data_IF_300057337805
#
_entry.id   IF_300057337805
#
_cell.length_a   1.000
_cell.length_b   1.000
_cell.length_c   1.000
_cell.angle_alpha   90.00
_cell.angle_beta   90.00
_cell.angle_gamma   90.00
#
_symmetry.space_group_name_H-M   'P 1'
#
loop_
_entity.id
_entity.type
_entity.pdbx_description
1 polymer ?
#
# COMPACT_ATOMS: atom_id res chain seq x y z
N UNK A 1 1.50 -22.14 9.55
CA UNK A 1 1.86 -22.65 11.01
C UNK A 1 1.75 -21.22 12.06
N UNK A 2 1.23 -21.22 13.37
CA UNK A 2 0.82 -20.37 14.13
C UNK A 2 0.52 -19.02 13.51
N UNK A 3 -0.47 -19.19 12.37
CA UNK A 3 -0.68 -17.67 11.89
C UNK A 3 -2.72 -17.56 12.21
N UNK A 4 -2.50 -16.37 13.01
CA UNK A 4 -3.82 -15.71 13.28
C UNK A 4 -4.71 -17.17 14.09
N UNK A 5 -5.68 -17.52 13.74
CA UNK A 5 -6.36 -18.56 14.30
C UNK A 5 -6.48 -19.92 14.15
N UNK A 6 -4.78 -19.76 13.13
CA UNK A 6 -4.57 -21.23 12.51
C UNK A 6 -3.12 -21.85 13.19
N UNK A 7 -2.88 -22.89 14.09
CA UNK A 7 -2.14 -23.96 14.47
C UNK A 7 -1.58 -24.26 13.40
N UNK A 8 -1.99 -24.90 12.33
CA UNK A 8 -1.46 -25.94 10.98
C UNK A 8 -2.51 -25.79 10.70
N UNK A 9 -2.69 -25.62 9.09
CA UNK A 9 -3.84 -25.99 7.89
C UNK A 9 -3.01 -26.17 7.25
N UNK A 10 -3.46 -26.64 6.00
CA UNK A 10 -3.07 -26.66 4.75
C UNK A 10 -4.31 -26.68 3.74
N UNK A 11 -3.82 -26.64 2.22
CA UNK A 11 -5.36 -26.02 1.38
C UNK A 11 -4.41 -26.37 -0.15
N UNK A 12 -5.24 -26.72 -0.75
CA UNK A 12 -4.75 -26.91 -2.14
C UNK A 12 -6.21 -25.57 -3.30
N UNK A 13 -5.66 -24.77 -3.94
CA UNK A 13 -6.46 -24.08 -3.77
C UNK A 13 -6.56 -24.22 -5.64
N UNK A 14 -7.76 -24.82 -6.12
CA UNK A 14 -8.15 -25.03 -7.39
C UNK A 14 -7.47 -23.54 -8.14
N UNK A 15 -7.33 -24.34 -9.08
CA UNK A 15 -7.05 -23.03 -10.68
C UNK A 15 -8.08 -22.57 -10.71
N UNK A 16 -9.74 -23.00 -11.19
CA UNK A 16 -10.59 -22.04 -11.47
C UNK A 16 -11.26 -20.72 -10.04
N UNK A 17 -10.69 -20.64 -9.19
CA UNK A 17 -11.27 -20.42 -7.90
C UNK A 17 -11.69 -21.12 -7.49
N UNK A 18 -12.03 -20.76 -5.69
CA UNK A 18 -12.55 -21.36 -4.56
C UNK A 18 -13.47 -20.28 -4.24
N UNK A 19 -14.88 -20.77 -3.41
CA UNK A 19 -15.81 -19.77 -2.73
C UNK A 19 -15.23 -20.54 -1.43
N UNK A 20 -15.11 -19.88 -0.23
CA UNK A 20 -14.78 -20.44 1.26
C UNK A 20 -16.08 -19.86 1.98
N UNK A 21 -17.05 -20.56 2.45
CA UNK A 21 -17.94 -20.84 3.14
C UNK A 21 -17.34 -21.17 4.58
N UNK A 22 -18.19 -20.59 5.37
CA UNK A 22 -18.65 -21.03 6.70
C UNK A 22 -18.99 -19.81 7.96
N UNK A 23 -19.37 -19.90 8.93
CA UNK A 23 -19.50 -19.08 10.41
C UNK A 23 -18.75 -17.57 10.36
N UNK A 24 -19.11 -17.00 10.83
CA UNK A 24 -17.91 -16.05 11.41
C UNK A 24 -16.87 -15.81 12.28
N UNK A 25 -16.13 -15.07 12.37
CA UNK A 25 -14.57 -16.01 12.73
C UNK A 25 -13.97 -17.34 12.81
N UNK A 26 -14.34 -17.90 12.13
CA UNK A 26 -13.81 -18.86 11.08
C UNK A 26 -12.24 -19.13 10.71
N UNK A 27 -11.98 -17.68 10.55
CA UNK A 27 -10.55 -17.73 10.10
C UNK A 27 -10.80 -17.28 8.87
N UNK A 28 -12.04 -17.32 7.85
CA UNK A 28 -11.80 -17.44 6.20
C UNK A 28 -10.92 -16.25 5.41
N UNK A 29 -11.31 -15.00 6.27
CA UNK A 29 -10.09 -14.05 5.96
C UNK A 29 -8.72 -13.83 6.45
N UNK A 30 -8.48 -14.60 7.16
CA UNK A 30 -7.47 -15.25 8.08
C UNK A 30 -6.54 -15.74 6.65
N UNK A 31 -7.04 -16.68 5.92
CA UNK A 31 -6.49 -17.54 5.10
C UNK A 31 -6.10 -16.84 3.71
N UNK A 32 -7.19 -15.79 3.44
CA UNK A 32 -6.83 -15.27 2.33
C UNK A 32 -5.46 -14.08 2.77
N UNK A 33 -5.37 -13.39 4.00
CA UNK A 33 -4.42 -12.63 4.71
C UNK A 33 -3.16 -13.22 3.99
N UNK A 34 -3.65 -14.37 4.63
CA UNK A 34 -1.46 -15.35 4.51
C UNK A 34 -1.46 -15.39 2.99
N UNK A 35 -2.72 -15.81 1.99
CA UNK A 35 -1.30 -15.74 0.55
C UNK A 35 -1.20 -14.20 0.15
N UNK A 36 -1.87 -12.93 0.76
CA UNK A 36 -1.50 -12.01 0.48
C UNK A 36 0.02 -11.56 1.21
N UNK A 37 -0.07 -11.67 2.43
CA UNK A 37 1.29 -11.70 2.72
C UNK A 37 2.35 -12.58 2.05
N UNK A 38 2.30 -14.04 2.15
CA UNK A 38 3.41 -14.79 1.21
C UNK A 38 3.48 -13.70 0.14
N UNK A 39 2.84 -13.83 -0.56
CA UNK A 39 3.20 -12.98 -1.88
C UNK A 39 3.49 -11.17 -1.76
N UNK A 40 3.12 -10.90 -1.22
CA UNK A 40 3.24 -9.30 -1.11
C UNK A 40 4.37 -9.10 0.45
N UNK A 41 4.33 -9.51 1.17
CA UNK A 41 5.00 -9.39 2.65
C UNK A 41 4.18 -8.39 3.32
N UNK A 42 2.93 -7.98 3.12
CA UNK A 42 2.48 -6.91 3.49
C UNK A 42 0.73 -7.56 3.91
N UNK A 43 -0.11 -7.10 5.20
CA UNK A 43 -1.06 -7.87 5.55
C UNK A 43 -2.27 -6.31 5.00
N UNK A 44 -2.99 -6.75 4.59
CA UNK A 44 -4.30 -5.59 4.39
C UNK A 44 -4.97 -5.25 5.07
N UNK A 45 -4.58 -5.84 6.62
CA UNK A 45 -5.59 -5.90 7.51
C UNK A 45 -4.53 -5.03 8.55
N UNK A 46 -3.37 -5.05 8.87
CA UNK A 46 -2.09 -4.75 9.68
C UNK A 46 -0.81 -4.14 9.30
N UNK A 47 -0.65 -3.47 9.74
CA UNK A 47 0.65 -2.60 9.32
C UNK A 47 2.23 -3.23 10.08
N UNK A 48 1.90 -3.53 10.72
CA UNK A 48 3.08 -4.86 11.36
C UNK A 48 2.99 -6.12 11.35
N UNK A 49 3.96 -6.71 11.22
CA UNK A 49 3.62 -8.39 11.11
C UNK A 49 3.13 -9.16 12.18
N UNK A 50 3.76 -8.63 13.09
CA UNK A 50 4.01 -9.35 14.65
C UNK A 50 1.79 -9.61 15.08
N UNK A 51 1.83 -8.77 14.97
CA UNK A 51 -0.41 -9.32 15.16
C UNK A 51 -0.75 -10.56 13.96
N UNK A 52 -0.01 -11.08 13.25
CA UNK A 52 -0.20 -12.01 12.46
C UNK A 52 0.47 -13.12 13.26
N UNK A 53 1.10 -13.39 14.30
CA UNK A 53 1.39 -14.37 15.02
C UNK A 53 -0.02 -14.90 15.90
N UNK A 54 -0.15 -16.49 15.84
CA UNK A 54 -1.55 -16.72 16.66
C UNK A 54 -1.10 -16.29 17.95
N UNK A 55 -2.50 -16.49 18.54
CA UNK A 55 -2.08 -15.73 20.52
C UNK A 55 -1.51 -16.36 21.23
N UNK A 56 -0.15 -16.01 21.71
CA UNK A 56 0.34 -16.57 23.01
C UNK A 56 1.87 -16.78 21.96
N UNK A 57 1.80 -16.67 20.49
CA UNK A 57 2.65 -17.06 19.77
C UNK A 57 3.82 -15.86 19.59
N UNK A 58 5.04 -15.96 19.15
CA UNK A 58 6.08 -14.79 19.09
C UNK A 58 6.76 -14.93 17.16
N UNK A 59 6.43 -15.89 16.96
CA UNK A 59 6.67 -16.26 15.35
C UNK A 59 5.38 -16.62 14.57
N UNK A 60 5.52 -17.11 13.17
CA UNK A 60 4.77 -17.57 12.01
C UNK A 60 5.15 -17.74 11.19
N UNK A 61 4.34 -19.05 10.07
CA UNK A 61 5.41 -19.81 9.22
C UNK A 61 4.00 -19.79 7.86
N UNK A 62 4.52 -19.69 6.67
CA UNK A 62 3.34 -19.57 5.27
C UNK A 62 4.56 -20.10 4.47
N UNK A 63 3.73 -21.34 4.16
CA UNK A 63 4.77 -21.71 2.84
C UNK A 63 3.49 -21.82 1.87
N UNK A 64 3.56 -21.99 0.70
CA UNK A 64 2.92 -21.94 -1.26
C UNK A 64 3.46 -22.59 -2.26
N UNK A 65 2.94 -23.25 -2.96
CA UNK A 65 3.51 -23.28 -4.18
C UNK A 65 2.67 -23.14 -5.14
N UNK A 66 3.06 -22.45 -6.03
CA UNK A 66 2.62 -21.24 -7.26
C UNK A 66 2.94 -22.30 -8.77
N UNK A 67 2.05 -21.99 -9.49
CA UNK A 67 2.93 -22.13 -10.65
C UNK A 67 4.63 -21.62 -11.05
N UNK A 68 5.90 -22.53 -11.33
CA UNK A 68 7.11 -21.81 -11.22
C UNK A 68 7.90 -22.16 -10.28
N UNK A 69 7.19 -21.56 -8.93
CA UNK A 69 7.93 -20.91 -7.73
C UNK A 69 6.98 -21.87 -6.66
N UNK A 70 8.28 -22.30 -5.55
CA UNK A 70 7.93 -22.63 -3.86
C UNK A 70 8.09 -21.01 -2.88
N UNK A 71 7.51 -20.71 -2.55
CA UNK A 71 7.20 -19.69 -1.42
C UNK A 71 7.39 -19.79 -0.09
N UNK A 72 8.64 -19.56 0.85
CA UNK A 72 8.33 -19.41 2.34
C UNK A 72 8.69 -18.23 2.95
N UNK A 73 8.12 -18.08 3.75
CA UNK A 73 8.01 -16.99 5.01
C UNK A 73 8.19 -17.89 6.61
N UNK A 74 9.47 -17.57 6.79
CA UNK A 74 9.28 -17.87 8.87
C UNK A 74 9.51 -16.82 9.30
N UNK A 75 8.45 -15.56 9.69
CA UNK A 75 8.86 -14.46 10.42
C UNK A 75 8.66 -14.93 11.97
N UNK A 76 9.75 -13.99 12.58
CA UNK A 76 10.44 -13.71 13.97
C UNK A 76 10.29 -12.57 14.32
N UNK A 77 10.40 -11.93 15.28
CA UNK A 77 10.38 -10.38 15.87
C UNK A 77 11.95 -10.23 15.65
N UNK A 78 13.07 -10.92 15.43
CA UNK A 78 14.50 -10.67 15.35
C UNK A 78 14.91 -10.47 13.61
N UNK A 79 14.56 -11.67 12.81
CA UNK A 79 14.68 -11.87 11.34
C UNK A 79 13.43 -12.61 10.35
N UNK A 80 12.84 -11.94 9.56
CA UNK A 80 12.09 -13.10 8.79
C UNK A 80 13.46 -13.89 7.73
N UNK A 81 12.85 -15.21 8.03
CA UNK A 81 13.22 -16.33 6.85
C UNK A 81 12.54 -16.52 6.06
N UNK A 82 13.23 -15.58 4.60
CA UNK A 82 12.41 -15.07 3.07
C UNK A 82 13.03 -16.82 2.07
N UNK A 83 12.27 -17.40 1.82
CA UNK A 83 12.87 -18.35 0.48
C UNK A 83 11.64 -18.36 -0.48
N UNK A 84 12.38 -18.37 -1.54
CA UNK A 84 11.80 -18.55 -3.05
C UNK A 84 12.50 -19.93 -3.37
N UNK A 85 12.12 -21.12 -4.21
CA UNK A 85 12.55 -22.01 -4.32
C UNK A 85 13.74 -22.83 -3.63
N UNK A 86 13.24 -22.89 -2.01
CA UNK A 86 14.19 -22.73 -0.94
C UNK A 86 15.48 -22.46 -0.74
N UNK A 87 15.73 -21.37 -1.83
CA UNK A 87 17.15 -20.62 -1.78
C UNK A 87 16.38 -19.16 -0.98
N UNK A 88 17.47 -19.16 -0.05
CA UNK A 88 17.36 -17.87 1.29
C UNK A 88 17.64 -16.58 -0.04
N UNK A 89 16.44 -15.71 0.64
CA UNK A 89 16.45 -14.24 -0.25
C UNK A 89 17.18 -12.90 1.15
N UNK A 90 18.02 -12.32 0.28
CA UNK A 90 18.58 -11.44 1.32
C UNK A 90 18.00 -10.62 1.93
N UNK A 91 17.03 -10.30 1.51
CA UNK A 91 15.72 -9.13 1.77
C UNK A 91 14.46 -9.51 1.23
N UNK A 92 13.58 -8.02 1.57
CA UNK A 92 12.57 -8.04 0.68
C UNK A 92 12.21 -7.78 -0.63
N UNK A 93 13.23 -6.89 -0.83
CA UNK A 93 13.23 -6.93 -2.22
C UNK A 93 13.42 -7.77 -3.25
N UNK A 94 14.65 -8.85 -3.30
CA UNK A 94 14.94 -10.01 -3.40
C UNK A 94 13.64 -11.06 -3.70
N UNK A 95 12.75 -10.85 -2.65
CA UNK A 95 11.41 -11.94 -2.32
C UNK A 95 10.55 -11.41 -3.25
N UNK A 96 10.36 -10.34 -2.99
CA UNK A 96 9.46 -9.83 -3.96
C UNK A 96 9.50 -9.13 -5.93
N UNK A 97 11.32 -9.65 -6.47
CA UNK A 97 11.17 -9.11 -7.37
C UNK A 97 10.63 -9.96 -8.34
N UNK A 98 10.24 -11.58 -8.33
CA UNK A 98 9.32 -12.45 -9.25
C UNK A 98 7.88 -12.69 -8.53
N UNK A 99 7.52 -11.98 -7.78
CA UNK A 99 6.30 -12.49 -6.92
C UNK A 99 5.12 -11.58 -7.83
N UNK A 100 4.02 -12.76 -7.54
CA UNK A 100 2.96 -12.60 -8.43
C UNK A 100 1.97 -11.54 -7.97
N UNK A 101 1.06 -10.43 -8.73
CA UNK A 101 0.62 -9.42 -7.88
C UNK A 101 -0.47 -10.11 -7.57
N UNK A 102 -1.05 -8.89 -6.75
CA UNK A 102 -2.11 -9.24 -5.69
C UNK A 102 -3.15 -8.06 -5.83
N UNK A 103 -4.76 -8.38 -5.85
CA UNK A 103 -5.64 -7.63 -5.98
C UNK A 103 -6.33 -8.07 -4.95
N UNK A 104 -6.16 -7.10 -3.23
CA UNK A 104 -7.09 -7.02 -2.58
C UNK A 104 -8.31 -6.69 -1.93
N UNK A 105 -9.42 -7.12 -2.13
CA UNK A 105 -10.98 -6.43 -2.20
C UNK A 105 -11.61 -7.04 -0.51
N UNK A 106 -12.17 -6.20 0.37
CA UNK A 106 -12.57 -6.45 1.72
C UNK A 106 -13.41 -5.47 2.06
N UNK A 107 -13.77 -5.59 2.86
CA UNK A 107 -14.88 -4.32 3.41
C UNK A 107 -14.77 -3.36 3.65
N UNK A 108 -13.03 -2.66 4.04
CA UNK A 108 -12.55 -2.04 4.23
C UNK A 108 -12.26 -0.69 2.84
N UNK A 109 -12.72 -1.14 1.59
CA UNK A 109 -12.39 -1.18 0.73
C UNK A 109 -12.89 0.85 0.48
N UNK A 110 -14.78 0.35 1.32
CA UNK A 110 -15.42 1.78 1.46
C UNK A 110 -14.52 2.93 1.73
N UNK A 111 -13.75 2.96 2.89
CA UNK A 111 -12.59 3.71 3.16
C UNK A 111 -11.67 4.50 2.19
N UNK A 112 -11.75 3.91 0.85
CA UNK A 112 -11.19 4.92 -0.19
C UNK A 112 -11.72 5.94 -0.86
N UNK A 113 -12.73 5.49 -0.14
CA UNK A 113 -13.86 6.87 -0.87
C UNK A 113 -13.95 8.06 0.35
N UNK A 114 -14.82 6.89 1.89
CA UNK A 114 -14.64 7.89 2.73
C UNK A 114 -13.92 8.24 3.45
N UNK A 115 -12.57 7.43 3.65
CA UNK A 115 -12.14 7.81 4.76
C UNK A 115 -10.83 9.43 4.30
N UNK A 116 -10.09 9.49 4.97
CA UNK A 116 -8.80 10.77 4.62
C UNK A 116 -7.65 10.02 3.91
N UNK A 117 -6.82 10.81 3.40
CA UNK A 117 -6.29 10.44 2.51
C UNK A 117 -4.99 9.30 2.46
N UNK A 118 -5.00 8.58 3.72
CA UNK A 118 -3.92 7.76 4.46
C UNK A 118 -4.15 6.69 3.82
N UNK A 119 -5.65 6.19 3.52
CA UNK A 119 -6.04 5.21 2.92
C UNK A 119 -5.84 4.93 1.56
N UNK A 120 -6.24 6.41 0.49
CA UNK A 120 -5.73 6.25 -1.00
C UNK A 120 -4.40 6.36 -0.73
N UNK A 121 -3.29 6.83 -0.29
CA UNK A 121 -2.05 6.78 -0.18
C UNK A 121 -1.40 5.29 -0.11
N UNK A 122 -2.21 4.66 0.73
CA UNK A 122 -2.02 3.26 1.17
C UNK A 122 -2.40 2.27 -0.27
N UNK A 123 -3.32 2.98 -0.64
CA UNK A 123 -3.89 1.74 -2.15
C UNK A 123 -3.10 2.20 -3.32
N UNK A 124 -2.31 3.77 -3.66
CA UNK A 124 -1.49 3.62 -4.22
C UNK A 124 -0.12 2.98 -4.17
N UNK A 125 0.24 3.17 -2.69
CA UNK A 125 1.19 2.78 -2.65
C UNK A 125 1.42 1.21 -3.02
N UNK A 126 0.23 0.26 -2.48
CA UNK A 126 0.47 -1.06 -2.45
C UNK A 126 0.25 -1.62 -3.96
N UNK A 127 -0.49 -0.81 -4.92
CA UNK A 127 -0.53 -0.74 -6.22
C UNK A 127 0.72 -0.37 -7.05
N UNK A 128 0.90 0.56 -6.86
CA UNK A 128 2.80 1.25 -7.56
C UNK A 128 3.30 0.37 -7.04
N UNK A 129 4.05 -0.22 -6.21
CA UNK A 129 4.91 -1.45 -5.63
C UNK A 129 4.54 -2.73 -6.07
N UNK A 130 4.00 -2.68 -7.03
CA UNK A 130 3.56 -4.15 -7.65
C UNK A 130 3.83 -3.58 -9.15
N UNK A 131 3.08 -2.50 -9.58
CA UNK A 131 2.81 -2.29 -10.77
C UNK A 131 4.46 -1.74 -11.79
N UNK A 132 5.72 -1.21 -10.56
CA UNK A 132 6.49 -0.49 -11.04
C UNK A 132 7.97 -0.61 -9.83
N UNK A 133 9.43 -1.73 -10.38
CA UNK A 133 10.39 -1.74 -9.32
C UNK A 133 10.64 -0.65 -8.92
N UNK A 134 11.03 0.29 -9.90
CA UNK A 134 11.18 2.15 -9.03
C UNK A 134 10.62 2.61 -8.46
N UNK A 135 9.43 2.50 -8.47
CA UNK A 135 8.14 2.96 -7.57
C UNK A 135 8.45 2.47 -5.78
N UNK A 136 8.07 1.23 -6.02
CA UNK A 136 8.79 0.48 -4.81
C UNK A 136 10.33 0.92 -3.65
N UNK A 137 11.35 0.92 -4.87
CA UNK A 137 12.26 1.54 -4.65
C UNK A 137 12.23 3.57 -3.71
N UNK A 138 11.95 4.24 -4.45
CA UNK A 138 11.40 5.09 -4.42
C UNK A 138 10.39 5.68 -3.28
N UNK A 139 9.53 4.96 -2.84
CA UNK A 139 8.63 5.01 -1.95
C UNK A 139 9.82 4.51 -0.47
N UNK A 140 10.17 3.23 -0.26
CA UNK A 140 11.16 3.23 0.72
C UNK A 140 12.41 3.90 0.97
N UNK A 141 13.01 4.49 -0.33
CA UNK A 141 14.17 5.71 0.16
C UNK A 141 13.48 6.75 0.85
N UNK A 142 12.22 7.28 0.15
CA UNK A 142 11.70 8.19 0.94
C UNK A 142 10.92 8.23 2.00
N UNK A 143 9.93 7.06 2.64
CA UNK A 143 10.05 7.14 3.62
C UNK A 143 11.26 7.16 4.86
N UNK A 144 12.28 6.08 4.10
CA UNK A 144 13.69 5.88 5.13
C UNK A 144 14.20 7.21 5.62
N UNK A 145 14.04 8.24 4.51
CA UNK A 145 14.15 9.29 4.21
C UNK A 145 13.65 10.65 5.55
N UNK A 146 12.13 10.28 5.51
CA UNK A 146 11.39 11.21 6.10
C UNK A 146 11.74 10.78 7.81
N UNK A 147 11.30 9.47 8.21
CA UNK A 147 11.82 9.12 9.51
C UNK A 147 12.94 9.91 9.81
N UNK A 148 13.81 9.53 9.26
CA UNK A 148 15.29 9.89 9.93
C UNK A 148 14.99 11.76 10.16
N UNK A 149 14.49 12.49 9.05
CA UNK A 149 15.04 13.96 8.75
C UNK A 149 13.22 14.19 10.14
N UNK A 150 12.43 13.73 10.26
CA UNK A 150 11.24 13.59 11.41
C UNK A 150 12.22 13.39 12.82
N UNK A 151 13.29 12.49 12.99
CA UNK A 151 13.75 12.59 13.82
C UNK A 151 14.73 13.48 14.32
N UNK A 152 15.20 13.97 13.37
CA UNK A 152 16.17 15.74 13.55
C UNK A 152 15.22 16.01 14.20
N UNK A 153 14.59 16.45 13.42
CA UNK A 153 13.38 17.75 14.19
C UNK A 153 12.77 17.92 15.33
N UNK A 154 12.35 16.70 16.05
CA UNK A 154 12.21 16.24 17.02
C UNK A 154 13.01 16.56 17.87
N UNK A 155 14.11 15.91 18.07
CA UNK A 155 14.96 16.24 18.96
C UNK A 155 16.29 17.33 18.94
N UNK A 156 15.67 18.26 18.05
CA UNK A 156 15.89 19.37 17.86
C UNK A 156 17.65 19.69 17.34
N UNK A 157 17.98 18.44 16.77
CA UNK A 157 19.51 18.31 15.97
C UNK A 157 20.15 19.64 15.74
N UNK A 158 21.18 20.36 16.78
CA UNK A 158 21.47 21.12 16.18
C UNK A 158 22.81 20.85 14.61
N UNK A 159 22.84 19.71 14.40
CA UNK A 159 23.41 19.56 13.27
C UNK A 159 22.81 19.85 11.31
N UNK A 160 22.77 21.52 11.57
CA UNK A 160 22.15 21.73 10.33
C UNK A 160 22.27 20.66 8.85
N UNK A 161 23.61 20.60 9.01
CA UNK A 161 24.62 19.94 7.61
C UNK A 161 23.85 18.58 7.66
N UNK A 162 23.42 18.15 8.73
CA UNK A 162 22.94 16.51 8.26
C UNK A 162 21.42 16.60 7.95
N UNK A 163 20.52 17.44 8.75
CA UNK A 163 19.00 17.78 8.72
C UNK A 163 18.88 18.18 6.78
N UNK A 164 20.02 19.44 6.43
CA UNK A 164 20.13 19.55 5.08
C UNK A 164 20.40 18.21 4.07
N UNK A 165 21.40 17.58 4.57
CA UNK A 165 21.50 15.98 3.68
C UNK A 165 20.19 15.43 3.26
N UNK A 166 19.72 14.97 4.59
CA UNK A 166 17.95 14.38 4.63
C UNK A 166 16.91 14.82 3.58
N UNK A 167 17.24 16.25 3.95
CA UNK A 167 16.30 17.42 3.25
C UNK A 167 16.30 17.02 1.93
N UNK A 168 17.52 16.91 0.74
CA UNK A 168 17.79 17.09 0.08
C UNK A 168 17.51 15.21 -0.78
N UNK A 169 17.81 14.09 0.41
CA UNK A 169 17.29 12.99 -0.10
C UNK A 169 16.05 13.00 -0.39
N UNK A 170 15.12 13.63 1.01
CA UNK A 170 13.80 13.41 0.82
C UNK A 170 13.48 13.93 -0.22
N UNK A 171 14.23 15.11 -0.69
CA UNK A 171 13.45 16.06 -2.15
C UNK A 171 13.35 15.13 -3.26
N UNK A 172 14.54 14.32 -3.25
CA UNK A 172 15.18 13.39 -4.22
C UNK A 172 13.72 12.43 -4.64
N UNK A 173 14.13 11.74 -3.34
CA UNK A 173 12.91 10.78 -3.62
C UNK A 173 11.12 10.83 -3.79
N UNK A 174 11.15 12.08 -2.79
CA UNK A 174 9.25 12.57 -2.55
C UNK A 174 9.16 13.06 -4.02
N UNK A 175 9.91 14.06 -5.24
CA UNK A 175 10.12 14.26 -6.39
C UNK A 175 10.01 13.09 -7.58
N UNK A 176 10.56 11.59 -7.60
CA UNK A 176 10.53 10.62 -8.11
C UNK A 176 9.21 9.62 -7.76
N UNK A 177 8.77 10.39 -6.49
CA UNK A 177 7.58 9.52 -5.92
C UNK A 177 6.08 10.14 -6.69
N UNK A 178 6.43 10.84 -6.25
CA UNK A 178 5.22 11.92 -7.28
C UNK A 178 5.02 11.98 -8.54
N UNK A 179 6.19 11.61 -8.97
CA UNK A 179 6.05 11.45 -10.87
C UNK A 179 5.60 10.11 -10.93
N UNK A 180 5.69 9.12 -10.73
CA UNK A 180 5.50 7.65 -10.75
C UNK A 180 3.82 7.36 -9.84
N UNK A 181 3.45 8.17 -9.44
CA UNK A 181 2.09 8.36 -8.85
C UNK A 181 1.14 9.13 -9.57
N UNK A 182 1.90 10.48 -10.22
CA UNK A 182 1.05 10.66 -11.22
C UNK A 182 0.69 9.83 -12.44
N UNK A 183 1.98 8.96 -12.63
CA UNK A 183 2.34 8.26 -14.47
C UNK A 183 1.24 7.11 -14.02
N UNK A 184 1.31 6.40 -12.25
CA UNK A 184 0.61 5.17 -12.42
C UNK A 184 -1.39 5.90 -12.27
N UNK A 185 -1.77 6.77 -11.77
CA UNK A 185 -2.80 7.73 -12.07
C UNK A 185 -3.55 7.98 -13.40
N UNK A 186 -2.68 8.30 -13.88
CA UNK A 186 -2.87 8.41 -15.85
C UNK A 186 -3.35 6.98 -16.69
N UNK A 187 -2.68 5.95 -16.31
CA UNK A 187 -2.75 4.87 -16.37
C UNK A 187 -3.81 4.06 -15.69
N UNK A 188 -4.03 4.30 -14.43
CA UNK A 188 -5.23 3.74 -13.91
C UNK A 188 -6.44 3.98 -14.12
N UNK A 189 -6.79 5.67 -14.38
CA UNK A 189 -7.97 6.64 -14.33
C UNK A 189 -9.33 5.86 -15.52
N UNK A 190 -8.63 5.50 -16.66
CA UNK A 190 -9.25 4.88 -17.61
C UNK A 190 -10.15 3.70 -17.62
N UNK A 191 -9.56 3.18 -16.87
CA UNK A 191 -9.88 1.14 -16.36
C UNK A 191 -10.49 1.57 -15.28
N UNK A 192 -10.43 2.84 -14.42
CA UNK A 192 -11.74 2.87 -12.78
C UNK A 192 -12.85 3.47 -13.89
N UNK A 193 -12.79 4.31 -15.13
CA UNK A 193 -14.10 4.61 -15.31
C UNK A 193 -14.94 3.62 -16.35
N UNK A 194 -13.98 2.91 -16.92
CA UNK A 194 -14.43 1.10 -17.53
C UNK A 194 -14.92 0.71 -17.04
N UNK A 195 -14.70 0.57 -15.82
CA UNK A 195 -15.44 -0.60 -14.95
C UNK A 195 -16.45 0.01 -13.98
N UNK A 196 -16.41 1.22 -13.66
CA UNK A 196 -17.46 1.90 -13.06
C UNK A 196 -18.60 2.11 -14.50
N UNK A 197 -18.53 2.09 -15.74
CA UNK A 197 -19.37 1.64 -16.45
C UNK A 197 -20.33 0.29 -16.42
N UNK A 198 -19.21 -0.51 -16.14
CA UNK A 198 -19.83 -1.56 -16.02
C UNK A 198 -20.97 -2.52 -15.01
N UNK A 199 -20.58 -1.71 -13.57
CA UNK A 199 -21.08 -2.22 -13.15
C UNK A 199 -21.71 -1.31 -12.13
N UNK A 200 -21.59 0.00 -12.70
CA UNK A 200 -22.60 1.34 -11.55
C UNK A 200 -23.29 1.54 -12.87
N UNK A 201 -24.28 3.15 -13.01
CA UNK A 201 -25.05 3.74 -13.74
C UNK A 201 -24.56 4.11 -15.17
N UNK A 202 -25.19 4.13 -16.00
CA UNK A 202 -24.45 4.29 -17.12
C UNK A 202 -23.95 6.02 -17.41
N UNK A 203 -24.98 6.31 -16.88
CA UNK A 203 -24.90 8.09 -16.90
C UNK A 203 -24.30 8.87 -16.22
N UNK A 204 -23.35 8.10 -15.51
CA UNK A 204 -22.60 8.61 -14.14
C UNK A 204 -21.38 8.85 -14.29
N UNK A 205 -20.22 9.66 -14.69
CA UNK A 205 -18.41 10.02 -14.60
C UNK A 205 -18.33 10.03 -13.35
N UNK A 206 -17.87 8.72 -12.70
CA UNK A 206 -16.53 9.08 -11.96
C UNK A 206 -15.11 9.32 -12.65
N UNK A 207 -14.53 10.20 -12.09
CA UNK A 207 -13.54 10.56 -12.13
C UNK A 207 -12.11 10.50 -11.13
N UNK A 208 -10.96 9.90 -11.15
CA UNK A 208 -9.84 9.91 -10.55
C UNK A 208 -8.29 10.84 -10.29
N UNK A 209 -8.19 12.03 -9.42
CA UNK A 209 -7.21 13.03 -10.55
C UNK A 209 -5.62 12.45 -8.59
N UNK A 210 -4.83 12.80 -9.25
CA UNK A 210 -3.54 12.64 -7.79
C UNK A 210 -3.47 13.89 -8.10
N UNK A 211 -3.87 14.79 -6.60
CA UNK A 211 -3.33 15.77 -5.94
C UNK A 211 -2.42 15.94 -4.85
N UNK A 212 -1.28 16.28 -5.64
CA UNK A 212 -0.27 17.06 -5.13
C UNK A 212 -0.52 17.79 -4.12
N UNK A 213 0.13 17.71 -2.63
CA UNK A 213 -0.24 18.17 -1.23
C UNK A 213 0.79 19.87 -1.88
N UNK A 214 1.67 20.24 -2.92
CA UNK A 214 2.37 21.10 -3.09
C UNK A 214 2.38 21.22 -4.20
N UNK A 215 3.00 22.48 -5.05
CA UNK A 215 3.41 22.66 -6.48
C UNK A 215 4.78 23.01 -6.24
N UNK A 216 5.84 22.97 -7.13
CA UNK A 216 7.13 23.65 -7.12
C UNK A 216 8.17 22.65 -6.79
N UNK A 217 8.85 23.27 -6.90
CA UNK A 217 10.46 22.36 -6.17
C UNK A 217 10.04 22.07 -4.68
N UNK A 218 10.19 20.65 -4.74
CA UNK A 218 9.74 19.95 -3.40
C UNK A 218 11.37 20.26 -1.94
N UNK A 219 12.30 20.36 -2.73
CA UNK A 219 13.45 20.50 -1.86
C UNK A 219 13.38 22.45 -1.49
N UNK A 220 13.45 23.27 -2.13
CA UNK A 220 12.86 24.47 -1.84
C UNK A 220 12.04 24.56 -0.75
N UNK A 221 10.69 23.78 -1.08
CA UNK A 221 9.41 23.65 -0.48
C UNK A 221 10.11 23.50 1.36
N UNK A 222 10.65 22.55 0.98
CA UNK A 222 11.27 21.64 2.52
C UNK A 222 12.22 22.63 3.10
N UNK A 223 12.99 23.29 2.75
CA UNK A 223 13.88 24.69 2.94
C UNK A 223 13.02 25.34 3.53
N UNK A 224 11.94 26.15 2.93
CA UNK A 224 11.47 27.27 3.28
C UNK A 224 10.83 27.37 4.42
N UNK A 225 9.93 25.67 4.55
CA UNK A 225 8.93 24.96 5.87
C UNK A 225 10.05 24.75 7.47
N UNK A 226 11.68 24.84 7.15
CA UNK A 226 12.46 24.45 8.33
C UNK A 226 11.84 24.58 9.41
N UNK A 227 11.73 25.83 9.85
CA UNK A 227 11.51 26.50 11.01
C UNK A 227 9.74 25.93 11.49
N UNK A 228 9.14 26.02 10.54
CA UNK A 228 7.59 25.51 11.09
C UNK A 228 7.92 23.73 11.28
N UNK A 229 8.58 23.05 10.55
CA UNK A 229 9.17 21.67 10.48
C UNK A 229 9.27 21.42 12.30
N UNK A 230 10.34 22.41 12.39
CA UNK A 230 10.94 22.39 13.93
C UNK A 230 10.05 22.21 14.85
N UNK A 231 9.03 23.06 15.02
CA UNK A 231 8.02 23.27 15.61
C UNK A 231 6.82 22.38 15.97
N UNK A 232 7.00 21.64 14.52
CA UNK A 232 5.88 20.78 14.24
C UNK A 232 6.45 19.12 15.12
N UNK A 233 8.23 18.96 14.61
CA UNK A 233 9.07 18.22 15.37
C UNK A 233 8.44 17.16 13.99
N UNK A 234 8.07 17.43 12.73
CA UNK A 234 7.97 16.66 11.68
C UNK A 234 7.72 17.10 10.43
N UNK A 235 7.64 16.82 9.13
CA UNK A 235 7.86 17.83 8.03
C UNK A 235 6.62 17.41 7.86
N UNK A 236 6.03 19.05 7.35
CA UNK A 236 5.05 18.98 6.72
C UNK A 236 4.67 18.86 5.59
N UNK A 237 5.33 19.02 4.58
CA UNK A 237 5.58 19.27 2.68
C UNK A 237 6.19 17.93 2.39
N UNK A 238 5.42 16.98 1.24
CA UNK A 238 6.01 16.11 0.49
C UNK A 238 4.81 14.69 0.32
N UNK A 239 5.32 13.97 -0.17
CA UNK A 239 4.10 12.59 -0.88
C UNK A 239 3.37 12.39 0.22
N UNK A 240 3.98 12.30 1.75
CA UNK A 240 3.41 11.40 2.82
C UNK A 240 1.72 12.31 3.12
N UNK A 241 1.54 13.80 2.43
CA UNK A 241 0.66 14.41 2.44
C UNK A 241 -0.63 14.61 1.01
N UNK A 242 -0.38 13.78 0.22
CA UNK A 242 -0.65 13.93 -1.11
C UNK A 242 -1.98 13.15 -1.05
N UNK A 243 -3.07 13.19 -1.74
CA UNK A 243 -3.94 12.49 -1.62
C UNK A 243 -4.34 12.16 -3.42
N UNK A 244 -5.84 11.78 -3.61
CA UNK A 244 -6.66 11.56 -4.58
C UNK A 244 -7.85 12.44 -4.23
N UNK A 245 -8.14 12.36 -5.40
CA UNK A 245 -9.70 13.31 -5.56
C UNK A 245 -10.40 12.49 -6.38
N UNK A 246 -11.68 11.71 -5.56
CA UNK A 246 -12.41 11.19 -6.22
C UNK A 246 -13.69 11.85 -6.34
N UNK A 247 -14.33 11.84 -8.00
CA UNK A 247 -14.98 12.58 -8.36
C UNK A 247 -16.21 11.62 -9.05
N UNK A 248 -17.82 12.27 -8.67
CA UNK A 248 -18.79 11.51 -9.23
C UNK A 248 -19.85 12.70 -10.24
N UNK A 249 -20.02 12.64 -11.36
CA UNK A 249 -20.28 14.06 -12.27
C UNK A 249 -19.87 15.48 -11.42
N UNK A 250 -18.53 15.55 -11.23
CA UNK A 250 -17.55 16.51 -10.94
C UNK A 250 -17.72 17.13 -9.73
N UNK A 251 -18.47 16.34 -8.40
CA UNK A 251 -18.78 16.63 -7.53
C UNK A 251 -17.79 15.46 -6.36
N UNK A 252 -17.49 15.97 -5.33
CA UNK A 252 -16.76 14.78 -4.29
C UNK A 252 -17.56 13.75 -3.79
N UNK A 253 -17.23 12.47 -4.66
CA UNK A 253 -17.46 11.06 -4.21
C UNK A 253 -17.72 11.06 -2.38
N UNK A 254 -16.81 11.70 -1.68
CA UNK A 254 -17.28 11.38 -0.15
C UNK A 254 -18.25 12.03 0.17
N UNK A 255 -18.58 13.20 -0.16
CA UNK A 255 -19.05 13.76 0.07
C UNK A 255 -20.92 14.10 -0.50
N UNK A 256 -21.11 13.57 -1.67
CA UNK A 256 -21.65 13.93 -2.45
C UNK A 256 -22.70 12.46 -2.81
N UNK A 257 -22.06 11.34 -3.17
CA UNK A 257 -22.23 9.81 -3.58
C UNK A 257 -22.94 9.19 -2.16
N UNK A 258 -24.08 8.78 -3.09
CA UNK A 258 -24.82 7.52 -1.99
C UNK A 258 -24.16 6.84 -1.40
N UNK A 259 -23.68 5.62 -0.31
CA UNK A 259 -23.34 4.46 -0.20
C UNK A 259 -22.92 3.76 -1.57
N UNK A 260 -23.79 3.03 -1.81
CA UNK A 260 -24.14 1.92 -3.03
C UNK A 260 -23.18 2.83 -4.22
N UNK A 261 -23.10 4.19 -4.31
CA UNK A 261 -22.59 4.71 -5.90
C UNK A 261 -20.66 4.61 -4.83
N UNK A 262 -20.79 4.74 -3.74
CA UNK A 262 -19.50 4.82 -3.11
C UNK A 262 -18.84 3.64 -3.25
N UNK A 263 -19.44 2.25 -2.73
CA UNK A 263 -19.15 0.87 -3.17
C UNK A 263 -19.09 0.74 -4.56
N UNK A 264 -19.40 1.21 -5.22
CA UNK A 264 -19.45 1.00 -6.83
C UNK A 264 -18.03 1.67 -7.49
N UNK A 265 -17.66 2.82 -6.98
CA UNK A 265 -16.16 3.39 -7.05
C UNK A 265 -15.34 2.67 -6.33
N UNK A 266 -15.78 1.82 -5.65
CA UNK A 266 -14.15 1.18 -4.29
C UNK A 266 -14.44 -0.19 -5.46
N UNK A 267 -15.14 -0.81 -5.62
CA UNK A 267 -15.36 -2.09 -6.91
C UNK A 267 -14.49 -1.66 -7.79
N UNK A 268 -15.19 -0.63 -8.33
CA UNK A 268 -13.99 -0.23 -9.67
C UNK A 268 -13.09 0.32 -10.00
N UNK A 269 -12.48 0.40 -8.79
CA UNK A 269 -11.06 0.90 -8.42
C UNK A 269 -10.18 -0.27 -8.67
N UNK A 270 -10.66 -1.12 -7.58
CA UNK A 270 -10.24 -2.79 -7.29
C UNK A 270 -10.01 -3.73 -9.35
N UNK A 271 -11.34 -3.87 -9.37
CA UNK A 271 -11.08 -4.17 -10.94
C UNK A 271 -10.44 -3.31 -12.15
N UNK A 272 -10.42 -2.41 -11.75
CA UNK A 272 -9.40 -1.30 -12.52
C UNK A 272 -7.92 -2.02 -11.86
N UNK A 273 -7.69 -2.18 -10.85
CA UNK A 273 -6.02 -2.06 -10.28
C UNK A 273 -6.00 -3.89 -10.87
N UNK A 274 -6.62 -4.58 -10.87
CA UNK A 274 -6.65 -6.16 -11.39
C UNK A 274 -6.23 -6.07 -13.13
N UNK A 275 -6.85 -4.71 -13.92
CA UNK A 275 -6.52 -4.77 -15.58
C UNK A 275 -5.19 -4.45 -15.78
N UNK A 276 -4.83 -3.59 -14.17
CA UNK A 276 -3.11 -3.15 -14.92
C UNK A 276 -2.37 -4.24 -14.07
N UNK A 277 -2.21 -4.81 -13.13
CA UNK A 277 -1.45 -5.81 -12.96
C UNK A 277 -1.43 -7.67 -13.81
#
# INVERSE_FOLDING_TARGET
MDFRCYGSFSWQIPQQGAIILGNNAQGKTSLLEAVCFLLRLQSPRTARPGPLAAHGKQAFGIRGELPGQARRILWTPDAPDLRVNGEPRKDQRSYLADSYPVVWMGNDDLSLVQAGADARRKYMDFLGSQWHPGYRLALFSYRRALKTRNYLLKHRHRDKLQLDAYTRQLALHGTELKSLRASLLTLLAPHITLAYRSIGEREEQVAVAYRASEEGDLYERLCAAVDRDIRYGQTQNGPHRDDLDITLNGRSAAQFASEGQQRTIAISMKLAQSSLL
#
